data_IF_722771474369
#
_entry.id   IF_722771474369
#
_cell.length_a   1.000
_cell.length_b   1.000
_cell.length_c   1.000
_cell.angle_alpha   90.00
_cell.angle_beta   90.00
_cell.angle_gamma   90.00
#
_symmetry.space_group_name_H-M   'P 1'
#
loop_
_entity.id
_entity.type
_entity.pdbx_description
1 polymer ?
#
# COMPACT_ATOMS: atom_id res chain seq x y z
N UNK A 1 6.72 34.66 2.97
CA UNK A 1 6.23 35.67 3.47
C UNK A 1 6.73 35.29 5.24
N UNK A 2 7.27 35.99 5.91
CA UNK A 2 7.51 35.45 7.14
C UNK A 2 5.71 35.64 8.05
N UNK A 3 5.10 34.00 8.69
CA UNK A 3 4.34 34.12 9.55
C UNK A 3 4.25 34.97 10.62
N UNK A 4 3.35 35.21 11.12
CA UNK A 4 3.24 36.19 12.52
C UNK A 4 2.65 34.51 13.68
N UNK A 5 2.61 35.07 15.09
CA UNK A 5 1.83 34.18 15.86
C UNK A 5 0.76 34.04 15.46
N UNK A 6 0.19 32.83 14.74
CA UNK A 6 -0.90 32.18 14.54
C UNK A 6 -1.19 31.20 15.37
N UNK A 7 -0.14 30.42 16.12
CA UNK A 7 -1.04 29.36 16.94
C UNK A 7 -2.13 29.64 18.53
N UNK A 8 -2.61 30.86 18.63
CA UNK A 8 -3.34 31.24 19.89
C UNK A 8 -4.51 31.65 19.55
N UNK A 9 -5.05 31.38 18.45
CA UNK A 9 -6.34 31.84 17.33
C UNK A 9 -7.56 30.08 18.31
N UNK A 10 -8.40 30.58 18.71
CA UNK A 10 -9.63 29.52 19.12
C UNK A 10 -9.64 28.11 17.85
N UNK A 11 -9.39 27.90 16.53
CA UNK A 11 -9.65 27.49 15.23
C UNK A 11 -8.21 26.38 16.20
N UNK A 12 -7.02 26.85 16.20
CA UNK A 12 -6.10 25.69 16.55
C UNK A 12 -6.39 24.91 18.19
N UNK A 13 -7.51 25.37 18.57
CA UNK A 13 -7.59 24.24 20.27
C UNK A 13 -7.85 23.12 20.10
N UNK A 14 -6.82 21.58 21.11
CA UNK A 14 -7.39 20.86 21.15
C UNK A 14 -8.95 20.11 21.07
N UNK A 15 -9.90 21.25 21.66
CA UNK A 15 -10.97 20.60 21.76
C UNK A 15 -11.67 20.84 20.63
N UNK A 16 -11.49 21.37 19.80
CA UNK A 16 -11.91 21.85 18.00
C UNK A 16 -11.55 19.94 17.40
N UNK A 17 -10.10 19.63 17.49
CA UNK A 17 -9.92 18.51 17.16
C UNK A 17 -10.72 17.34 17.84
N UNK A 18 -11.06 17.26 18.92
CA UNK A 18 -11.88 16.36 19.43
C UNK A 18 -13.54 16.60 18.93
N UNK A 19 -14.15 17.75 18.97
CA UNK A 19 -15.93 18.19 18.33
C UNK A 19 -15.26 17.28 17.02
N UNK A 20 -14.50 17.57 16.06
CA UNK A 20 -14.42 17.55 14.51
C UNK A 20 -14.15 15.94 14.14
N UNK A 21 -13.32 15.12 15.29
CA UNK A 21 -13.34 13.94 15.28
C UNK A 21 -14.60 13.23 15.73
N UNK A 22 -15.79 13.75 16.70
CA UNK A 22 -16.59 13.00 17.11
C UNK A 22 -17.66 13.26 16.33
N UNK A 23 -17.79 14.54 15.37
CA UNK A 23 -18.85 14.84 14.25
C UNK A 23 -18.67 13.95 13.15
N UNK A 24 -17.25 13.82 13.10
CA UNK A 24 -16.70 12.90 11.83
C UNK A 24 -17.57 10.99 11.90
N UNK A 25 -17.09 10.73 13.24
CA UNK A 25 -17.43 9.44 13.46
C UNK A 25 -18.80 9.38 13.91
N UNK A 26 -19.61 10.47 14.05
CA UNK A 26 -21.08 10.45 14.53
C UNK A 26 -21.31 9.91 15.69
N UNK A 27 -20.71 10.35 16.60
CA UNK A 27 -20.40 10.02 17.89
C UNK A 27 -20.37 11.12 19.30
N UNK A 28 -21.20 10.73 20.27
CA UNK A 28 -21.35 11.55 21.15
C UNK A 28 -19.99 11.52 22.52
N UNK A 29 -19.22 9.98 22.30
CA UNK A 29 -18.18 9.18 23.03
C UNK A 29 -16.70 9.00 22.62
N UNK A 30 -15.90 9.52 23.33
CA UNK A 30 -14.54 9.75 22.45
C UNK A 30 -13.84 8.38 22.14
N UNK A 31 -14.39 7.68 21.06
CA UNK A 31 -13.22 6.65 20.40
C UNK A 31 -11.82 7.29 20.04
N UNK A 32 -11.03 8.42 20.32
CA UNK A 32 -9.92 8.74 20.26
C UNK A 32 -9.98 10.42 21.21
N UNK A 33 -8.78 10.00 22.13
CA UNK A 33 -8.32 11.24 22.99
C UNK A 33 -7.40 12.08 22.39
N UNK A 34 -7.49 13.25 22.76
CA UNK A 34 -6.95 14.50 22.24
C UNK A 34 -6.43 14.25 20.86
N UNK A 35 -7.47 14.13 19.40
CA UNK A 35 -7.32 14.01 18.44
C UNK A 35 -6.58 15.55 17.73
N UNK A 36 -5.45 15.69 16.95
CA UNK A 36 -5.02 17.44 16.59
C UNK A 36 -6.09 18.10 16.06
N UNK A 37 -5.89 19.42 15.64
CA UNK A 37 -6.97 19.97 15.16
C UNK A 37 -6.23 19.69 13.41
N UNK A 38 -7.62 19.60 12.81
CA UNK A 38 -7.42 19.67 11.47
C UNK A 38 -6.94 20.83 10.67
N UNK A 39 -7.21 22.38 11.50
CA UNK A 39 -7.06 23.83 10.97
C UNK A 39 -5.43 23.99 11.44
N UNK A 40 -4.76 23.40 12.68
CA UNK A 40 -3.49 23.49 12.64
C UNK A 40 -2.80 22.49 11.58
N UNK A 41 -3.07 21.45 11.15
CA UNK A 41 -2.10 20.84 10.16
C UNK A 41 -2.80 21.05 8.46
N UNK A 42 -3.45 22.08 8.47
CA UNK A 42 -4.19 22.63 7.25
C UNK A 42 -3.02 23.67 7.27
N UNK A 43 -3.19 24.85 8.12
CA UNK A 43 -1.71 26.02 8.00
C UNK A 43 -0.74 25.49 8.06
N UNK A 44 -0.31 24.18 8.99
CA UNK A 44 1.34 23.89 8.55
C UNK A 44 1.36 23.42 7.41
N UNK A 45 1.00 22.54 6.50
CA UNK A 45 0.80 22.34 5.29
C UNK A 45 0.53 23.07 4.11
N UNK A 46 0.13 24.64 4.61
CA UNK A 46 0.15 25.59 3.64
C UNK A 46 0.81 26.44 3.58
N UNK A 47 1.70 26.84 4.50
CA UNK A 47 2.97 27.26 4.97
C UNK A 47 3.95 26.35 4.62
N UNK A 48 4.14 25.12 4.41
CA UNK A 48 5.82 24.51 4.66
C UNK A 48 5.72 23.10 3.35
N UNK A 49 4.19 23.39 2.79
CA UNK A 49 4.31 21.92 1.46
C UNK A 49 3.75 22.96 0.37
N UNK A 50 4.41 22.66 -0.90
CA UNK A 50 4.37 22.55 -2.17
C UNK A 50 2.57 21.81 -2.41
N UNK A 51 2.29 22.12 -3.86
CA UNK A 51 0.34 21.73 -3.98
C UNK A 51 0.99 19.95 -4.53
N UNK A 52 2.12 19.84 -4.61
CA UNK A 52 2.60 18.36 -5.09
C UNK A 52 3.35 17.18 -3.98
N UNK A 53 3.57 18.09 -3.09
CA UNK A 53 4.10 17.56 -1.87
C UNK A 53 4.30 15.98 -1.45
N UNK A 54 4.86 15.12 -1.00
CA UNK A 54 4.69 14.13 0.03
C UNK A 54 4.64 14.56 1.37
N UNK A 55 4.02 13.91 2.02
CA UNK A 55 3.52 15.02 3.42
C UNK A 55 3.88 13.11 4.48
N UNK A 56 4.47 12.72 4.98
CA UNK A 56 5.06 12.14 5.91
C UNK A 56 4.54 11.86 7.51
N UNK A 57 3.86 11.39 8.35
CA UNK A 57 3.75 11.39 9.16
C UNK A 57 3.85 10.16 10.26
N UNK A 58 4.45 9.18 10.35
CA UNK A 58 4.89 8.05 11.11
C UNK A 58 4.70 7.80 12.29
N UNK A 59 3.48 8.73 13.34
CA UNK A 59 2.73 8.67 14.43
C UNK A 59 1.92 9.66 13.93
N UNK A 60 0.68 8.42 12.60
CA UNK A 60 -0.49 9.25 12.73
C UNK A 60 -1.72 9.58 13.57
N UNK A 61 -1.27 8.41 14.75
CA UNK A 61 -2.32 8.39 16.09
C UNK A 61 -4.27 8.68 15.32
N UNK A 62 -4.79 9.85 15.24
CA UNK A 62 -6.05 9.37 14.31
C UNK A 62 -5.73 9.79 13.10
N UNK A 63 -4.71 10.11 12.19
CA UNK A 63 -4.59 10.54 10.82
C UNK A 63 -5.18 11.97 10.70
N UNK A 64 -5.07 12.63 11.64
CA UNK A 64 -5.37 14.03 10.93
C UNK A 64 -4.47 14.52 10.20
N UNK A 65 -3.50 14.84 9.98
CA UNK A 65 -2.55 15.02 8.50
C UNK A 65 -3.12 14.19 7.82
N UNK A 66 -3.23 12.90 7.34
CA UNK A 66 -4.04 12.94 6.10
C UNK A 66 -5.58 13.57 5.66
N UNK A 67 -6.05 13.80 6.52
CA UNK A 67 -7.35 14.80 6.39
C UNK A 67 -6.90 15.77 5.82
N UNK A 68 -6.11 16.94 6.59
CA UNK A 68 -5.50 18.06 6.30
C UNK A 68 -5.25 18.36 4.96
N UNK A 69 -4.59 16.62 4.74
CA UNK A 69 -4.37 16.69 2.78
C UNK A 69 -4.82 16.61 2.05
N UNK A 70 -5.80 15.87 2.00
CA UNK A 70 -7.28 15.80 1.52
C UNK A 70 -8.43 16.97 0.94
N UNK A 71 -8.18 17.18 2.81
CA UNK A 71 -9.26 18.93 2.94
C UNK A 71 -8.36 20.26 2.02
N UNK A 72 -7.08 20.08 1.54
CA UNK A 72 -6.04 21.09 1.32
C UNK A 72 -6.57 20.83 -0.68
N UNK A 73 -6.21 19.38 -0.83
CA UNK A 73 -6.13 19.37 -2.01
C UNK A 73 -7.37 19.40 -2.57
N UNK A 74 -8.60 19.48 -2.30
CA UNK A 74 -9.88 19.92 -2.19
C UNK A 74 -10.21 21.06 -2.39
N UNK A 75 -9.72 22.08 -1.66
CA UNK A 75 -9.98 23.37 -1.58
C UNK A 75 -9.24 24.38 -2.87
N UNK A 76 -7.54 23.50 -3.02
CA UNK A 76 -6.83 24.56 -3.41
C UNK A 76 -6.53 23.64 -5.09
N UNK A 77 -6.82 22.77 -5.60
CA UNK A 77 -6.71 21.75 -6.06
C UNK A 77 -5.29 21.10 -6.31
N UNK A 78 -4.70 21.06 -5.50
CA UNK A 78 -3.24 20.44 -4.93
C UNK A 78 -3.27 18.49 -5.58
N UNK A 79 -2.29 18.01 -5.63
CA UNK A 79 -2.00 16.85 -5.78
C UNK A 79 -0.98 16.31 -4.81
N UNK A 80 -1.32 16.96 -3.39
CA UNK A 80 -0.33 16.50 -2.32
C UNK A 80 -0.99 15.24 -1.86
N UNK A 81 0.49 14.45 -1.95
CA UNK A 81 0.18 12.99 -1.04
C UNK A 81 0.54 12.55 0.46
N UNK A 82 0.06 11.84 0.94
CA UNK A 82 0.36 11.13 2.16
C UNK A 82 0.73 9.47 2.34
N UNK A 83 1.81 9.99 3.54
CA UNK A 83 2.37 8.71 3.62
C UNK A 83 1.54 8.52 5.27
N UNK A 84 1.10 7.74 6.24
CA UNK A 84 0.63 7.63 7.28
C UNK A 84 1.15 6.23 8.12
N UNK A 85 2.07 6.34 8.73
CA UNK A 85 2.52 5.43 9.63
C UNK A 85 1.99 4.93 11.63
N UNK A 86 1.50 3.83 11.51
CA UNK A 86 0.80 3.94 12.57
C UNK A 86 0.93 2.08 13.33
N UNK A 87 1.30 2.59 14.22
CA UNK A 87 1.39 1.24 14.85
C UNK A 87 -0.08 0.60 15.03
N UNK A 88 0.23 -0.89 15.31
CA UNK A 88 -1.13 -1.47 15.66
C UNK A 88 -1.34 -1.86 17.15
N UNK A 89 -1.04 -0.90 17.72
CA UNK A 89 -0.95 -0.65 18.88
C UNK A 89 -2.98 -1.02 19.72
N UNK A 90 -3.01 -1.71 20.10
CA UNK A 90 -4.13 -2.34 20.78
C UNK A 90 -4.92 -1.23 21.69
N UNK A 91 -6.12 -1.35 21.43
CA UNK A 91 -7.04 -0.64 22.27
C UNK A 91 -7.62 -0.96 23.62
N UNK A 92 -7.75 -0.42 24.43
CA UNK A 92 -7.85 -1.04 25.90
C UNK A 92 -9.19 -1.52 25.54
N UNK A 93 -9.23 -2.65 26.23
CA UNK A 93 -10.44 -3.49 25.94
C UNK A 93 -11.80 -2.58 26.95
N UNK A 94 -11.53 -2.13 27.73
CA UNK A 94 -12.65 -1.57 28.50
C UNK A 94 -13.23 0.00 27.72
N UNK A 95 -12.40 0.70 26.74
CA UNK A 95 -12.53 1.83 25.80
C UNK A 95 -13.40 1.61 25.25
N UNK A 96 -14.51 3.10 25.04
CA UNK A 96 -15.48 2.74 23.99
C UNK A 96 -14.65 2.60 22.47
N UNK A 97 -13.86 2.96 21.92
CA UNK A 97 -13.10 2.53 20.94
C UNK A 97 -12.80 0.66 20.64
N UNK A 98 -12.59 0.14 21.36
CA UNK A 98 -12.91 -1.20 21.72
C UNK A 98 -13.87 -2.07 21.48
N UNK A 99 -15.03 -1.44 22.35
CA UNK A 99 -16.57 -1.51 22.19
C UNK A 99 -17.23 -1.22 20.87
N UNK A 100 -17.00 -0.21 20.36
CA UNK A 100 -17.32 0.17 19.08
C UNK A 100 -16.25 -0.88 18.28
N UNK A 101 -15.69 -2.14 18.35
CA UNK A 101 -15.08 -2.45 17.18
C UNK A 101 -13.48 -2.71 16.86
N UNK A 102 -13.06 -1.00 17.12
CA UNK A 102 -11.65 -0.75 16.71
C UNK A 102 -10.75 -1.49 17.97
N UNK A 103 -9.98 -2.45 17.18
CA UNK A 103 -9.38 -3.24 18.13
C UNK A 103 -7.90 -2.86 18.29
N UNK A 104 -7.90 -2.01 17.44
CA UNK A 104 -6.46 -1.13 17.33
C UNK A 104 -6.40 0.10 16.99
N UNK A 105 -5.42 1.13 17.12
CA UNK A 105 -5.52 2.47 17.12
C UNK A 105 -5.21 2.85 15.03
N UNK A 106 -5.22 1.93 14.71
CA UNK A 106 -4.19 2.12 12.89
C UNK A 106 -5.82 1.65 12.32
N UNK A 107 -6.61 0.76 13.06
CA UNK A 107 -7.99 0.87 12.44
C UNK A 107 -8.75 2.30 13.01
N UNK A 108 -8.70 2.49 13.81
CA UNK A 108 -9.61 4.04 13.81
C UNK A 108 -8.85 4.77 12.99
N UNK A 109 -7.13 4.93 12.71
CA UNK A 109 -6.82 5.76 11.56
C UNK A 109 -7.31 5.50 10.51
N UNK A 110 -7.55 4.45 9.67
CA UNK A 110 -8.34 3.98 8.73
C UNK A 110 -9.36 4.46 8.27
N UNK A 111 -10.12 4.36 9.43
CA UNK A 111 -11.52 4.41 9.33
C UNK A 111 -11.94 5.88 9.94
N UNK A 112 -11.23 6.62 10.18
CA UNK A 112 -10.77 8.34 9.62
C UNK A 112 -10.52 8.67 8.34
N UNK A 113 -9.20 8.20 8.07
CA UNK A 113 -9.19 8.66 6.36
C UNK A 113 -10.36 8.03 5.71
N UNK A 114 -11.33 7.01 5.53
CA UNK A 114 -12.42 6.54 5.03
C UNK A 114 -13.49 7.55 5.11
N UNK A 115 -13.99 8.43 6.02
CA UNK A 115 -14.90 9.10 6.54
C UNK A 115 -14.23 10.42 6.04
N UNK A 116 -13.54 10.87 6.02
CA UNK A 116 -12.57 12.08 5.61
C UNK A 116 -13.22 12.06 4.38
N UNK A 117 -12.28 11.41 3.28
CA UNK A 117 -12.47 11.72 2.36
C UNK A 117 -14.03 11.74 1.57
N UNK A 118 -14.85 10.35 2.26
CA UNK A 118 -16.37 10.42 1.98
C UNK A 118 -16.92 11.93 1.98
N UNK A 119 -16.67 12.48 3.37
CA UNK A 119 -17.20 13.83 3.70
C UNK A 119 -16.43 15.16 2.66
N UNK A 120 -15.28 14.83 2.75
CA UNK A 120 -14.94 15.74 1.32
C UNK A 120 -15.40 15.97 -0.15
N UNK A 121 -15.46 14.84 -0.26
CA UNK A 121 -16.51 14.18 -1.59
C UNK A 121 -17.61 14.99 -1.58
N UNK A 122 -18.60 15.08 -0.28
CA UNK A 122 -19.78 15.59 -0.55
C UNK A 122 -20.05 17.13 -0.58
N UNK A 123 -18.41 17.67 -0.07
CA UNK A 123 -18.75 19.17 0.50
C UNK A 123 -18.25 19.87 -1.07
N UNK A 124 -18.21 21.22 -1.40
CA UNK A 124 -17.32 22.03 -2.08
C UNK A 124 -16.27 21.70 -2.10
N UNK A 125 -15.56 21.55 -3.86
CA UNK A 125 -14.39 21.20 -4.15
C UNK A 125 -14.35 21.97 -5.32
N UNK A 126 -13.01 22.26 -5.87
CA UNK A 126 -12.33 22.95 -6.72
C UNK A 126 -12.51 22.26 -8.20
N UNK A 127 -13.09 22.57 -9.05
CA UNK A 127 -13.35 21.83 -10.43
C UNK A 127 -12.02 21.22 -11.03
N UNK A 128 -10.61 22.13 -10.73
CA UNK A 128 -9.38 21.42 -10.94
C UNK A 128 -8.69 20.19 -10.51
N UNK A 129 -9.29 19.60 -9.28
CA UNK A 129 -8.99 19.18 -8.29
C UNK A 129 -9.54 17.30 -9.07
N UNK A 130 -8.24 15.99 -8.95
CA UNK A 130 -8.63 15.22 -9.53
C UNK A 130 -9.77 14.10 -8.79
N UNK A 131 -10.46 14.93 -7.37
CA UNK A 131 -10.87 13.92 -6.30
C UNK A 131 -10.29 12.76 -5.70
N UNK A 132 -9.21 12.60 -5.37
CA UNK A 132 -8.42 11.56 -5.23
C UNK A 132 -8.39 11.47 -3.68
N UNK A 133 -9.27 10.76 -3.05
CA UNK A 133 -9.08 10.30 -1.41
C UNK A 133 -9.09 9.21 -1.17
N UNK A 134 -8.13 8.34 -2.20
CA UNK A 134 -7.97 7.13 -2.07
C UNK A 134 -6.86 7.14 -0.92
N UNK A 135 -6.81 5.52 -0.82
CA UNK A 135 -5.60 5.13 -0.26
C UNK A 135 -5.34 3.65 0.11
N UNK A 136 -3.86 3.06 0.24
CA UNK A 136 -3.80 1.89 0.24
C UNK A 136 -3.08 1.51 1.52
N UNK A 137 -3.76 0.33 2.08
CA UNK A 137 -3.03 0.09 3.62
C UNK A 137 -2.16 -0.99 3.33
N UNK A 138 -1.07 -1.20 3.66
CA UNK A 138 0.33 -1.79 3.64
C UNK A 138 0.36 -2.58 5.23
N UNK A 139 0.88 -3.68 5.77
CA UNK A 139 1.63 -4.08 6.93
C UNK A 139 2.77 -4.62 6.89
N UNK A 140 3.60 -4.56 7.45
CA UNK A 140 5.08 -5.38 7.81
C UNK A 140 4.46 -6.57 8.28
N UNK A 141 4.94 -7.17 7.75
CA UNK A 141 4.62 -8.93 7.90
C UNK A 141 6.42 -9.64 8.13
N UNK A 142 6.48 -10.54 8.11
CA UNK A 142 7.78 -11.67 7.89
C UNK A 142 7.86 -11.78 6.72
N UNK A 143 9.23 -11.80 6.01
CA UNK A 143 9.57 -12.21 4.99
C UNK A 143 9.18 -13.16 3.89
N UNK A 144 8.50 -13.50 2.70
CA UNK A 144 7.56 -14.09 2.21
C UNK A 144 8.71 -15.34 1.79
N UNK A 145 10.08 -15.23 1.74
CA UNK A 145 10.59 -16.18 1.42
C UNK A 145 10.94 -17.17 2.63
N UNK A 146 11.01 -18.56 3.02
CA UNK A 146 11.46 -19.43 3.45
C UNK A 146 12.40 -19.38 3.98
N UNK A 147 12.73 -19.36 5.58
CA UNK A 147 13.76 -19.60 6.40
C UNK A 147 14.25 -20.43 6.44
N UNK A 148 15.79 -20.57 5.18
CA UNK A 148 16.69 -21.63 5.01
C UNK A 148 17.97 -21.34 6.17
N UNK A 149 17.35 -21.79 7.27
CA UNK A 149 18.43 -21.99 8.63
C UNK A 149 18.77 -23.30 8.64
N UNK A 150 19.32 -23.99 7.92
CA UNK A 150 20.58 -25.87 7.91
C UNK A 150 22.08 -25.10 7.74
N UNK A 151 22.70 -25.82 8.31
CA UNK A 151 24.00 -26.12 7.93
C UNK A 151 23.62 -27.17 7.59
N UNK A 152 24.83 -27.58 6.22
CA UNK A 152 24.82 -28.83 5.36
C UNK A 152 24.36 -30.43 5.92
N UNK A 153 25.19 -30.43 7.73
CA UNK A 153 25.34 -31.16 8.34
C UNK A 153 24.04 -31.83 9.25
N UNK A 154 23.05 -30.30 9.70
CA UNK A 154 21.59 -31.18 10.09
C UNK A 154 20.51 -31.66 9.30
N UNK A 155 21.13 -31.71 7.91
CA UNK A 155 19.61 -31.85 6.93
C UNK A 155 19.33 -33.79 6.99
N UNK A 156 18.24 -33.66 7.46
CA UNK A 156 17.83 -35.03 7.11
C UNK A 156 16.90 -35.43 5.77
N UNK A 157 16.77 -37.13 5.40
CA UNK A 157 16.37 -36.71 4.06
C UNK A 157 15.10 -36.89 4.03
N UNK A 158 14.04 -37.00 5.10
CA UNK A 158 12.92 -36.71 5.43
C UNK A 158 12.68 -35.11 5.21
N UNK A 159 13.36 -33.71 5.39
CA UNK A 159 13.29 -32.60 5.33
C UNK A 159 13.48 -32.27 3.82
N UNK A 160 13.81 -33.23 2.80
CA UNK A 160 14.19 -32.66 1.39
C UNK A 160 12.83 -32.21 0.84
N UNK A 161 11.51 -32.82 1.38
CA UNK A 161 10.39 -32.38 0.58
C UNK A 161 10.23 -30.71 0.86
N UNK A 162 10.47 -30.31 2.19
CA UNK A 162 10.23 -29.28 2.68
C UNK A 162 10.79 -28.51 2.56
N UNK A 163 11.88 -28.60 1.67
CA UNK A 163 12.91 -27.61 1.09
C UNK A 163 12.43 -27.27 -0.60
N UNK A 164 11.37 -28.17 -1.28
CA UNK A 164 10.90 -27.99 -2.16
C UNK A 164 10.73 -26.26 -3.26
N UNK A 165 9.94 -26.13 -1.59
CA UNK A 165 8.90 -24.23 -2.26
C UNK A 165 10.29 -23.30 -1.35
N UNK A 166 10.52 -22.31 -1.90
CA UNK A 166 11.38 -21.15 -1.67
C UNK A 166 10.11 -19.96 -0.69
N UNK A 167 8.79 -20.34 -0.95
CA UNK A 167 7.86 -19.25 -0.55
C UNK A 167 7.55 -20.06 1.00
N UNK A 168 6.95 -18.96 2.09
CA UNK A 168 6.29 -19.56 2.79
C UNK A 168 4.78 -19.71 2.30
N UNK A 169 4.44 -21.08 2.88
CA UNK A 169 2.65 -21.26 2.92
C UNK A 169 2.11 -20.00 3.69
N UNK A 170 0.86 -20.01 2.77
CA UNK A 170 -0.11 -19.03 2.97
C UNK A 170 0.07 -17.07 2.42
N UNK A 171 1.13 -17.63 1.69
CA UNK A 171 2.01 -16.10 1.21
C UNK A 171 0.75 -15.87 -0.21
N UNK A 172 -0.19 -15.15 -0.33
CA UNK A 172 -1.04 -14.96 -1.98
C UNK A 172 0.15 -13.64 -2.79
N UNK A 173 -0.33 -14.01 -4.21
CA UNK A 173 0.49 -13.42 -5.06
C UNK A 173 0.56 -11.95 -4.52
N UNK A 174 -0.11 -11.14 -4.10
CA UNK A 174 -0.22 -9.76 -3.60
C UNK A 174 0.81 -9.24 -2.90
N UNK A 175 0.72 -10.69 -1.72
CA UNK A 175 2.68 -10.38 -0.86
C UNK A 175 3.79 -10.46 -1.29
N UNK A 176 3.68 -11.20 -2.59
CA UNK A 176 4.73 -11.44 -3.19
C UNK A 176 5.30 -10.32 -4.17
N UNK A 177 4.07 -9.99 -4.69
CA UNK A 177 4.14 -8.81 -5.54
C UNK A 177 4.68 -7.42 -5.05
N UNK A 178 4.32 -7.58 -3.97
CA UNK A 178 4.63 -6.03 -2.92
C UNK A 178 6.35 -5.90 -2.80
N UNK A 179 6.80 -7.29 -2.22
CA UNK A 179 7.87 -7.51 -2.10
C UNK A 179 8.89 -7.55 -3.20
N UNK A 180 8.35 -8.03 -4.53
CA UNK A 180 9.03 -7.42 -5.82
C UNK A 180 9.27 -5.75 -5.65
N UNK A 181 7.67 -5.11 -5.96
CA UNK A 181 8.03 -3.91 -6.07
C UNK A 181 9.30 -3.09 -5.52
N UNK A 182 9.09 -3.57 -4.08
CA UNK A 182 10.27 -3.12 -3.21
C UNK A 182 11.71 -3.25 -3.44
N UNK A 183 11.76 -4.73 -3.68
CA UNK A 183 13.50 -5.37 -3.61
C UNK A 183 13.66 -4.26 -5.33
N UNK A 184 12.90 -4.22 -6.12
CA UNK A 184 13.23 -2.91 -7.71
C UNK A 184 13.32 -2.12 -7.44
N UNK A 185 12.50 -1.06 -6.20
CA UNK A 185 12.39 0.17 -6.32
C UNK A 185 11.22 0.50 -7.41
N UNK A 186 10.27 0.24 -7.43
CA UNK A 186 9.01 -0.16 -8.16
C UNK A 186 8.33 1.10 -7.29
N UNK A 187 7.68 2.29 -7.48
CA UNK A 187 6.26 3.11 -6.47
C UNK A 187 5.40 1.97 -6.49
N UNK A 188 4.93 2.38 -5.13
CA UNK A 188 4.05 1.57 -4.43
C UNK A 188 2.62 2.07 -5.16
N UNK A 189 2.26 3.34 -5.68
CA UNK A 189 1.21 4.00 -5.98
C UNK A 189 0.79 4.06 -7.10
N UNK A 190 1.95 2.91 -8.23
CA UNK A 190 1.54 2.61 -9.62
C UNK A 190 -0.12 2.00 -9.70
N UNK A 191 -0.52 1.76 -10.63
CA UNK A 191 -1.77 1.66 -10.79
C UNK A 191 -1.69 -0.15 -11.33
N UNK A 192 -2.41 -1.18 -10.46
CA UNK A 192 -1.75 -2.97 -10.31
C UNK A 192 -3.13 -3.06 -11.06
N UNK A 193 -2.96 -3.54 -12.22
CA UNK A 193 -4.28 -4.44 -12.74
C UNK A 193 -3.96 -5.64 -12.64
N UNK A 194 -5.24 -6.74 -12.12
CA UNK A 194 -5.50 -8.21 -12.38
C UNK A 194 -6.19 -8.76 -13.53
N UNK A 195 -5.48 -9.33 -14.27
CA UNK A 195 -5.82 -10.02 -15.69
C UNK A 195 -5.84 -11.59 -15.28
N UNK A 196 -6.73 -12.51 -15.89
CA UNK A 196 -6.88 -14.07 -15.99
C UNK A 196 -6.43 -13.88 -17.33
N UNK A 197 -5.16 -14.84 -17.83
CA UNK A 197 -4.50 -15.33 -18.76
C UNK A 197 -4.02 -16.50 -18.96
N UNK A 198 -4.60 -17.54 -19.69
CA UNK A 198 -4.53 -18.92 -19.78
C UNK A 198 -5.04 -19.35 -18.31
N UNK A 199 -5.86 -19.21 -17.83
CA UNK A 199 -6.42 -19.20 -16.66
C UNK A 199 -5.76 -19.16 -15.41
N UNK A 200 -4.47 -18.76 -15.30
CA UNK A 200 -3.65 -17.93 -14.42
C UNK A 200 -3.95 -16.43 -14.44
N UNK A 201 -3.47 -16.33 -12.95
CA UNK A 201 -3.48 -14.77 -12.44
C UNK A 201 -2.13 -14.37 -12.74
N UNK A 202 -2.39 -12.79 -13.53
CA UNK A 202 -1.05 -12.12 -13.79
C UNK A 202 -1.45 -10.78 -13.05
N UNK A 203 -0.61 -10.40 -12.61
CA UNK A 203 -0.48 -8.89 -12.59
C UNK A 203 0.51 -7.89 -13.78
N UNK A 204 -0.21 -6.82 -13.61
CA UNK A 204 0.51 -6.01 -14.80
C UNK A 204 0.60 -4.53 -13.39
N UNK A 205 1.61 -4.26 -13.96
CA UNK A 205 1.94 -2.59 -12.71
C UNK A 205 2.35 -1.46 -13.70
N UNK A 206 1.67 -0.57 -13.42
CA UNK A 206 1.66 0.45 -14.73
C UNK A 206 1.89 0.40 -16.25
N UNK A 207 0.89 -0.10 -16.59
CA UNK A 207 0.30 -1.04 -17.82
C UNK A 207 1.25 -2.52 -17.92
N UNK A 208 2.21 -1.69 -18.37
CA UNK A 208 3.39 -3.14 -19.01
C UNK A 208 4.82 -3.28 -18.63
N UNK A 209 4.86 -2.10 -17.41
CA UNK A 209 6.18 -2.10 -17.02
C UNK A 209 6.44 -2.90 -15.95
N UNK A 210 6.24 -3.79 -15.08
CA UNK A 210 6.07 -4.97 -14.52
C UNK A 210 4.84 -5.76 -14.58
N UNK A 211 5.46 -7.02 -15.21
CA UNK A 211 4.66 -8.33 -15.44
C UNK A 211 4.99 -9.07 -14.24
N UNK A 212 3.80 -10.07 -13.45
CA UNK A 212 4.06 -10.99 -12.49
C UNK A 212 2.85 -11.89 -12.68
N UNK A 213 3.75 -12.68 -12.20
CA UNK A 213 2.92 -14.24 -12.42
C UNK A 213 3.78 -15.46 -11.32
N UNK A 214 2.66 -15.76 -10.51
CA UNK A 214 2.95 -16.16 -8.85
C UNK A 214 2.36 -17.56 -8.90
N UNK A 215 1.48 -17.85 -10.05
CA UNK A 215 0.56 -19.45 -10.18
C UNK A 215 1.63 -20.20 -10.73
N UNK A 216 0.97 -21.32 -10.47
CA UNK A 216 1.51 -22.70 -10.43
C UNK A 216 1.51 -23.20 -11.89
N UNK A 217 2.10 -24.22 -12.53
CA UNK A 217 2.02 -24.49 -13.63
C UNK A 217 1.78 -23.61 -14.83
N UNK A 218 2.94 -22.72 -14.69
CA UNK A 218 3.17 -21.46 -16.05
C UNK A 218 3.35 -22.62 -17.28
N UNK A 219 2.75 -22.65 -18.36
CA UNK A 219 2.95 -23.52 -19.63
C UNK A 219 3.83 -22.41 -20.42
N UNK A 220 4.38 -22.72 -21.62
CA UNK A 220 4.87 -22.18 -22.73
C UNK A 220 4.04 -20.82 -23.11
N UNK A 221 3.02 -21.63 -23.59
CA UNK A 221 1.68 -20.95 -24.47
C UNK A 221 1.96 -19.41 -23.53
N UNK A 222 1.44 -19.60 -22.07
CA UNK A 222 1.56 -18.54 -21.39
C UNK A 222 2.43 -17.74 -21.77
N UNK A 223 4.06 -17.92 -21.55
CA UNK A 223 4.70 -17.10 -21.30
C UNK A 223 5.35 -16.56 -22.97
N UNK A 224 4.89 -17.17 -23.78
CA UNK A 224 4.73 -16.49 -24.96
C UNK A 224 3.63 -15.45 -25.52
N UNK A 225 2.55 -15.99 -24.74
CA UNK A 225 1.42 -14.51 -24.90
C UNK A 225 2.38 -13.14 -23.93
N UNK A 226 2.49 -13.46 -22.89
CA UNK A 226 2.91 -12.21 -21.95
C UNK A 226 4.38 -12.06 -22.72
N UNK A 227 5.55 -12.55 -23.62
CA UNK A 227 5.97 -11.97 -24.39
C UNK A 227 6.01 -11.14 -25.29
N UNK A 228 4.61 -11.71 -26.19
CA UNK A 228 3.94 -10.40 -27.15
C UNK A 228 3.61 -9.34 -26.58
N UNK A 229 3.63 -8.93 -25.30
CA UNK A 229 3.08 -7.63 -24.58
C UNK A 229 4.16 -7.04 -24.62
N UNK A 230 4.96 -7.24 -24.89
CA UNK A 230 6.92 -6.66 -24.76
C UNK A 230 6.93 -5.96 -23.33
N UNK A 231 6.99 -7.06 -22.39
CA UNK A 231 6.63 -5.86 -21.00
C UNK A 231 8.15 -5.39 -20.43
N UNK A 232 9.03 -4.54 -19.84
CA UNK A 232 9.86 -3.77 -19.49
C UNK A 232 10.61 -4.77 -18.35
N UNK A 233 9.39 -5.49 -17.64
CA UNK A 233 10.43 -6.45 -16.78
C UNK A 233 8.82 -7.73 -16.46
N UNK A 234 9.35 -8.74 -16.18
CA UNK A 234 8.66 -9.73 -15.87
C UNK A 234 9.08 -10.66 -14.92
N UNK A 235 8.32 -11.10 -13.87
CA UNK A 235 8.70 -11.92 -12.85
C UNK A 235 8.05 -13.45 -12.73
N UNK A 236 8.15 -14.28 -12.30
CA UNK A 236 8.16 -15.43 -12.75
C UNK A 236 8.55 -16.25 -10.75
N UNK A 237 7.51 -17.11 -10.53
CA UNK A 237 7.87 -18.07 -9.64
C UNK A 237 8.78 -19.07 -10.18
N UNK A 238 9.64 -19.44 -9.39
CA UNK A 238 10.92 -20.21 -10.03
C UNK A 238 10.24 -21.72 -9.99
N UNK A 239 9.85 -22.06 -9.04
CA UNK A 239 9.06 -23.22 -8.52
C UNK A 239 7.31 -22.86 -9.09
N UNK A 240 6.92 -22.08 -10.34
CA UNK A 240 5.85 -21.86 -10.97
C UNK A 240 5.52 -22.39 -12.31
N UNK A 241 6.85 -23.06 -13.00
CA UNK A 241 6.83 -23.31 -14.08
C UNK A 241 6.32 -24.99 -14.05
N UNK A 242 5.74 -25.20 -15.43
CA UNK A 242 5.22 -26.78 -15.32
C UNK A 242 6.07 -27.68 -15.69
N UNK A 243 7.42 -27.62 -16.59
CA UNK A 243 8.79 -28.35 -16.42
C UNK A 243 9.78 -27.71 -16.42
N UNK A 244 10.86 -28.30 -16.23
CA UNK A 244 12.00 -27.99 -16.43
C UNK A 244 12.35 -27.09 -17.94
N UNK A 245 12.09 -27.61 -18.82
CA UNK A 245 12.20 -27.55 -20.24
C UNK A 245 11.34 -26.11 -20.20
N UNK A 246 10.48 -25.80 -19.71
CA UNK A 246 9.51 -24.48 -19.64
C UNK A 246 10.65 -23.33 -19.03
N UNK A 247 11.21 -23.82 -18.30
CA UNK A 247 11.71 -22.70 -17.25
C UNK A 247 12.74 -21.96 -17.79
N UNK A 248 13.70 -23.36 -18.52
CA UNK A 248 15.42 -23.11 -19.26
C UNK A 248 14.29 -22.31 -20.74
N UNK A 249 13.42 -22.27 -21.45
CA UNK A 249 12.71 -22.01 -22.53
C UNK A 249 12.53 -20.37 -22.31
N UNK A 250 12.19 -20.12 -21.45
CA UNK A 250 11.39 -18.64 -20.95
C UNK A 250 11.86 -17.62 -21.02
N UNK A 251 13.31 -17.33 -20.95
CA UNK A 251 14.54 -16.12 -21.33
C UNK A 251 14.87 -16.46 -22.75
N UNK A 252 15.04 -17.62 -23.59
CA UNK A 252 14.55 -18.06 -24.70
C UNK A 252 13.52 -17.23 -25.68
N UNK A 253 12.36 -17.32 -24.92
CA UNK A 253 10.95 -16.86 -25.95
C UNK A 253 10.92 -15.53 -25.74
N UNK A 254 11.50 -14.92 -24.52
CA UNK A 254 11.85 -13.29 -24.30
C UNK A 254 12.95 -13.20 -25.44
N UNK A 255 13.63 -13.17 -25.08
CA UNK A 255 15.15 -12.72 -26.43
C UNK A 255 14.62 -12.96 -27.51
N UNK A 256 13.83 -14.14 -28.12
CA UNK A 256 13.58 -13.60 -29.36
C UNK A 256 11.99 -12.81 -30.02
N UNK A 257 11.17 -12.90 -28.38
CA UNK A 257 9.70 -11.91 -29.02
C UNK A 257 10.40 -10.30 -28.50
N UNK A 258 11.37 -10.26 -27.14
CA UNK A 258 10.76 -9.02 -26.56
C UNK A 258 12.54 -8.80 -25.96
N UNK A 259 13.54 -8.67 -26.60
CA UNK A 259 14.98 -9.12 -26.08
C UNK A 259 14.86 -7.54 -25.19
N UNK A 260 14.63 -6.96 -24.81
CA UNK A 260 14.63 -5.71 -24.18
C UNK A 260 13.82 -5.87 -22.60
N UNK A 261 12.86 -7.07 -22.62
CA UNK A 261 12.38 -7.60 -21.08
C UNK A 261 13.16 -7.97 -20.32
N UNK A 262 13.43 -7.59 -19.53
CA UNK A 262 14.43 -7.88 -18.38
C UNK A 262 13.35 -9.44 -17.38
N UNK A 263 13.84 -10.23 -17.35
CA UNK A 263 13.39 -12.24 -16.94
C UNK A 263 13.73 -12.01 -15.71
N UNK A 264 13.17 -12.12 -14.15
CA UNK A 264 13.59 -12.98 -13.12
C UNK A 264 12.63 -13.92 -12.47
N UNK A 265 13.20 -15.40 -12.43
CA UNK A 265 12.25 -15.86 -11.39
C UNK A 265 12.71 -15.90 -10.29
N UNK A 266 11.95 -15.72 -8.82
CA UNK A 266 12.12 -15.70 -8.01
C UNK A 266 11.62 -16.84 -6.97
#
# INVERSE_FOLDING_TARGET
KQVKSIWTEKRFHTEKGQTAFNELFDVKVKLFQSPKSVETLRELLLMGAPKDATILDFFAGSATTAHAVMQLNAEDGGNRKFIMVQLPEETDEKSEAFKAGYKTIAEISKERIRRAGAKILEGECVEAWNKDVGFRVLKVDSSNMADVWYTPDETTQAGLLDTVDNIKPGRSGEDLLFQVLLDWGVDLTLPIERQTIQGKEVFFVDDNALVACFETGITEELVRELAARAPLRVVFRDTGFADDATKINVEQIFRQTSPDTDVKAI
#
